data_IF_445276068338
#
_entry.id   IF_445276068338
#
_cell.length_a   1.000
_cell.length_b   1.000
_cell.length_c   1.000
_cell.angle_alpha   90.00
_cell.angle_beta   90.00
_cell.angle_gamma   90.00
#
_symmetry.space_group_name_H-M   'P 1'
#
loop_
_entity.id
_entity.type
_entity.pdbx_description
1 polymer ?
#
# COMPACT_ATOMS: atom_id res chain seq x y z
N UNK A 1 19.58 13.22 -19.71
CA UNK A 1 19.42 12.25 -18.93
C UNK A 1 19.27 12.31 -17.17
N UNK A 2 18.13 11.98 -17.03
CA UNK A 2 18.17 11.98 -15.73
C UNK A 2 17.83 10.62 -15.11
N UNK A 3 18.36 9.97 -14.48
CA UNK A 3 18.50 9.02 -13.55
C UNK A 3 17.68 8.06 -13.59
N UNK A 4 17.53 6.72 -14.32
CA UNK A 4 17.24 5.41 -13.43
C UNK A 4 17.54 5.02 -12.18
N UNK A 5 17.11 5.90 -11.22
CA UNK A 5 17.13 5.41 -9.24
C UNK A 5 15.87 5.26 -9.06
N UNK A 6 14.93 4.05 -9.31
CA UNK A 6 13.68 3.78 -8.88
C UNK A 6 13.91 2.13 -8.55
N UNK A 7 14.30 1.86 -7.63
CA UNK A 7 14.25 0.83 -7.08
C UNK A 7 13.07 0.45 -6.47
N UNK A 8 12.26 -0.79 -7.23
CA UNK A 8 11.07 -1.05 -6.42
C UNK A 8 11.43 -1.31 -5.61
N UNK A 9 10.63 -0.67 -4.55
CA UNK A 9 10.48 -1.02 -2.18
C UNK A 9 9.14 -2.26 -2.08
N UNK A 10 9.56 -3.06 -1.20
CA UNK A 10 8.31 -3.80 -1.10
C UNK A 10 8.25 -3.86 0.56
N UNK A 11 7.23 -2.81 0.88
CA UNK A 11 7.04 -3.23 1.87
C UNK A 11 5.59 -4.24 2.70
N UNK A 12 5.72 -4.63 3.88
CA UNK A 12 4.67 -5.99 3.97
C UNK A 12 4.34 -5.10 5.45
N UNK A 13 3.54 -4.98 5.84
CA UNK A 13 2.46 -4.65 7.07
C UNK A 13 1.46 -5.53 7.66
N UNK A 14 1.94 -6.13 8.21
CA UNK A 14 0.84 -7.31 9.43
C UNK A 14 0.15 -6.01 10.18
N UNK A 15 -0.97 -6.16 9.92
CA UNK A 15 -2.36 -5.09 11.12
C UNK A 15 -2.58 -6.38 12.31
N UNK A 16 -2.45 -6.54 13.27
CA UNK A 16 -2.85 -6.97 14.72
C UNK A 16 -3.44 -6.02 15.35
N UNK A 17 -4.62 -6.49 15.86
CA UNK A 17 -5.54 -7.88 15.60
C UNK A 17 -5.68 -8.08 14.02
N UNK A 18 -6.10 -8.97 13.30
CA UNK A 18 -6.66 -9.40 12.44
C UNK A 18 -8.32 -9.43 12.21
N UNK A 19 -8.46 -7.93 12.61
CA UNK A 19 -10.67 -7.45 13.17
C UNK A 19 -10.95 -6.70 11.40
N UNK A 20 -11.54 -8.21 10.56
CA UNK A 20 -12.02 -7.97 8.94
C UNK A 20 -12.94 -6.75 9.25
N UNK A 21 -13.52 -6.30 10.32
CA UNK A 21 -14.47 -4.97 10.64
C UNK A 21 -12.85 -3.26 10.49
N UNK A 22 -12.02 -3.54 11.45
CA UNK A 22 -10.82 -2.69 10.69
C UNK A 22 -10.54 -2.30 9.81
N UNK A 23 -10.29 -3.49 9.00
CA UNK A 23 -9.29 -3.83 7.37
C UNK A 23 -10.77 -3.03 6.66
N UNK A 24 -11.98 -3.72 6.81
CA UNK A 24 -13.25 -2.95 6.09
C UNK A 24 -13.09 -1.82 5.99
N UNK A 25 -12.98 -0.86 7.83
CA UNK A 25 -13.19 0.24 7.97
C UNK A 25 -11.57 0.98 6.82
N UNK A 26 -10.68 0.19 6.78
CA UNK A 26 -9.19 0.88 6.13
C UNK A 26 -9.33 0.99 5.15
N UNK A 27 -10.25 -0.66 4.22
CA UNK A 27 -9.72 0.14 2.88
C UNK A 27 -11.11 0.60 2.00
N UNK A 28 -11.79 0.93 3.39
CA UNK A 28 -13.00 1.49 2.57
C UNK A 28 -13.29 0.53 1.33
N UNK A 29 -15.06 1.29 0.91
CA UNK A 29 -15.75 0.46 -0.06
C UNK A 29 -15.23 0.47 -0.88
N UNK A 30 -14.62 -0.81 -1.48
CA UNK A 30 -14.19 -1.87 -2.88
C UNK A 30 -13.03 -0.92 -2.85
N UNK A 31 -12.31 -1.14 -1.79
CA UNK A 31 -11.10 -0.70 -2.00
C UNK A 31 -10.62 0.75 -1.81
N UNK A 32 -11.34 1.65 -1.94
CA UNK A 32 -11.30 2.78 -2.17
C UNK A 32 -10.35 4.05 -1.99
N UNK A 33 -9.68 4.06 -0.27
CA UNK A 33 -8.73 4.15 0.28
C UNK A 33 -7.81 3.83 -0.48
N UNK A 34 -7.46 2.78 -0.52
CA UNK A 34 -6.12 1.82 -1.07
C UNK A 34 -6.00 1.94 -2.48
N UNK A 35 -6.54 2.31 -3.41
CA UNK A 35 -6.76 2.53 -5.26
C UNK A 35 -6.17 4.20 -4.76
N UNK A 36 -6.85 4.92 -4.08
CA UNK A 36 -6.48 6.52 -3.75
C UNK A 36 -4.56 6.62 -3.40
N UNK A 37 -4.47 6.11 -2.79
CA UNK A 37 -3.33 5.78 -1.97
C UNK A 37 -2.85 5.25 -3.18
N UNK A 38 -2.50 4.08 -3.97
CA UNK A 38 -1.91 3.73 -5.04
C UNK A 38 -1.97 4.35 -6.16
N UNK A 39 -2.96 5.35 -6.92
CA UNK A 39 -2.72 6.68 -7.38
C UNK A 39 -2.22 7.74 -7.05
N UNK A 40 -2.51 8.22 -6.08
CA UNK A 40 -1.37 9.32 -5.68
C UNK A 40 0.50 8.79 -5.54
N UNK A 41 0.73 7.70 -5.28
CA UNK A 41 1.94 7.81 -4.89
C UNK A 41 2.78 6.33 -6.07
N UNK A 42 1.67 6.32 -7.21
CA UNK A 42 1.98 5.33 -8.58
C UNK A 42 2.41 4.25 -7.47
N UNK A 43 2.01 3.18 -6.71
CA UNK A 43 2.43 1.68 -5.57
C UNK A 43 1.36 1.38 -5.97
N UNK A 44 1.58 -0.15 -6.04
CA UNK A 44 0.72 -1.24 -5.78
C UNK A 44 0.10 -1.79 -4.49
N UNK A 45 -1.36 -1.59 -3.93
CA UNK A 45 -1.08 -2.18 -2.41
C UNK A 45 -2.33 -3.46 -2.50
N UNK A 46 -1.81 -4.50 -1.91
CA UNK A 46 -2.12 -6.10 -1.84
C UNK A 46 -2.92 -5.94 -0.41
N UNK A 47 -4.32 -6.20 0.08
CA UNK A 47 -4.69 -6.70 0.93
C UNK A 47 -5.03 -8.16 1.16
N UNK A 48 -4.26 -8.69 1.77
CA UNK A 48 -4.38 -10.23 2.05
C UNK A 48 -4.93 -10.82 3.46
N UNK A 49 -5.92 -10.15 3.75
CA UNK A 49 -6.70 -10.37 5.00
C UNK A 49 -5.99 -9.36 6.09
N UNK A 50 -5.12 -9.28 7.05
CA UNK A 50 -4.60 -9.27 7.88
C UNK A 50 -3.34 -8.53 7.52
N UNK A 51 -2.42 -9.17 6.68
CA UNK A 51 -1.63 -9.07 5.89
C UNK A 51 -1.52 -7.62 4.66
N UNK A 52 -0.90 -6.74 4.10
CA UNK A 52 -1.08 -5.70 3.48
C UNK A 52 0.65 -5.70 2.98
N UNK A 53 0.44 -6.01 1.37
CA UNK A 53 1.48 -5.98 0.92
C UNK A 53 1.81 -4.67 -0.36
N UNK A 54 2.54 -3.64 -0.17
CA UNK A 54 3.08 -2.19 -0.26
C UNK A 54 4.21 -2.76 -1.58
N UNK A 55 3.97 -2.12 -2.66
CA UNK A 55 4.99 -2.78 -4.04
C UNK A 55 5.35 -1.51 -4.79
N UNK A 56 5.88 -0.81 -4.81
CA UNK A 56 6.43 0.78 -5.84
C UNK A 56 7.70 1.19 -5.28
N UNK A 57 7.52 2.11 -6.32
CA UNK A 57 8.72 3.08 -6.10
C UNK A 57 9.26 3.89 -4.45
N UNK A 58 10.61 3.82 -4.40
CA UNK A 58 10.45 4.18 -3.00
C UNK A 58 10.17 5.42 -2.76
N UNK A 59 10.13 6.32 -3.56
CA UNK A 59 9.51 8.04 -3.42
C UNK A 59 8.32 7.06 -2.70
N UNK A 60 7.18 6.79 -3.06
CA UNK A 60 6.08 6.40 -3.13
C UNK A 60 5.90 5.06 -2.17
N UNK A 61 6.38 4.50 -1.54
CA UNK A 61 6.69 3.52 -0.65
C UNK A 61 7.18 4.41 1.11
N UNK A 62 7.68 5.19 0.67
CA UNK A 62 8.29 6.19 1.88
C UNK A 62 7.16 7.27 2.07
N UNK A 63 6.32 7.08 3.08
CA UNK A 63 5.89 8.05 3.86
C UNK A 63 5.77 8.31 4.84
N UNK A 64 6.62 9.32 5.05
CA UNK A 64 7.35 10.33 6.29
C UNK A 64 6.54 11.00 6.94
#
# INVERSE_FOLDING_TARGET
MPDAGTGNNLIELDLVPADSERMANLCGQIDAHLRQIEQRLAIQIKNRGSHFELSGSADGTEAG
#
